data_IF_117071025399
#
_entry.id   IF_117071025399
#
_cell.length_a   1.000
_cell.length_b   1.000
_cell.length_c   1.000
_cell.angle_alpha   90.00
_cell.angle_beta   90.00
_cell.angle_gamma   90.00
#
_symmetry.space_group_name_H-M   'P 1'
#
loop_
_entity.id
_entity.type
_entity.pdbx_description
1 polymer ?
#
# COMPACT_ATOMS: atom_id res chain seq x y z
N UNK A 1 -4.49 22.58 -12.34
CA UNK A 1 -3.59 23.44 -11.52
C UNK A 1 -3.06 21.69 -10.57
N UNK A 2 -1.26 21.66 -10.45
CA UNK A 2 -1.06 20.62 -9.74
C UNK A 2 -1.29 20.12 -8.37
N UNK A 3 -1.30 19.16 -7.73
CA UNK A 3 -1.14 19.34 -5.87
C UNK A 3 -0.70 20.34 -5.18
N UNK A 4 0.79 20.06 -6.45
CA UNK A 4 2.37 21.13 -5.85
C UNK A 4 1.24 22.70 -5.52
N UNK A 5 0.80 23.27 -6.86
CA UNK A 5 0.34 24.49 -6.96
C UNK A 5 -0.34 24.80 -6.04
N UNK A 6 -1.39 23.89 -5.75
CA UNK A 6 -3.07 23.65 -5.13
C UNK A 6 -2.50 24.22 -3.32
N UNK A 7 -1.61 23.35 -3.14
CA UNK A 7 -1.57 23.19 -2.07
C UNK A 7 -0.24 24.61 -1.48
N UNK A 8 0.05 25.04 -2.69
CA UNK A 8 1.06 26.26 -2.13
C UNK A 8 0.70 27.27 -2.19
N UNK A 9 -0.96 27.48 -2.70
CA UNK A 9 -1.31 28.43 -3.38
C UNK A 9 -2.39 28.57 -1.92
N UNK A 10 -3.04 27.72 -1.24
CA UNK A 10 -3.71 27.23 -0.15
C UNK A 10 -2.86 27.53 0.92
N UNK A 11 -1.60 27.20 1.33
CA UNK A 11 -0.96 27.26 2.09
C UNK A 11 -0.57 28.86 2.36
N UNK A 12 -0.12 29.70 1.04
CA UNK A 12 -0.12 30.98 1.06
C UNK A 12 -1.52 31.54 1.78
N UNK A 13 -2.48 31.45 1.24
CA UNK A 13 -3.70 31.90 1.74
C UNK A 13 -4.22 31.58 3.38
N UNK A 14 -4.14 30.49 3.79
CA UNK A 14 -4.18 29.89 5.36
C UNK A 14 -3.53 30.62 6.15
N UNK A 15 -1.81 30.21 5.76
CA UNK A 15 -1.11 31.41 6.72
C UNK A 15 -0.64 32.35 6.46
N UNK A 16 -0.70 33.19 5.66
CA UNK A 16 -0.01 34.35 4.94
C UNK A 16 1.44 34.61 4.95
N UNK A 17 1.89 33.51 4.29
CA UNK A 17 2.86 33.26 4.24
C UNK A 17 3.15 31.91 3.20
N UNK A 18 4.50 32.09 2.57
CA UNK A 18 4.74 31.10 1.77
C UNK A 18 4.77 29.89 2.18
N UNK A 19 4.70 28.77 1.56
CA UNK A 19 5.75 27.60 2.16
C UNK A 19 7.02 27.66 1.76
N UNK A 20 7.96 27.00 2.49
CA UNK A 20 9.31 26.54 2.38
C UNK A 20 9.90 25.25 1.79
N UNK A 21 8.70 24.40 1.60
CA UNK A 21 9.02 23.35 0.99
C UNK A 21 7.63 22.56 0.63
N UNK A 22 7.57 21.96 0.00
CA UNK A 22 6.55 20.85 -0.80
C UNK A 22 6.98 19.59 -1.07
N UNK A 23 6.17 18.32 -0.14
CA UNK A 23 6.59 16.67 -0.17
C UNK A 23 5.44 16.48 -0.36
N UNK A 24 5.87 15.39 -1.07
CA UNK A 24 5.44 14.73 -2.15
C UNK A 24 5.63 12.46 -1.13
N UNK A 25 4.48 11.66 -0.83
CA UNK A 25 5.07 10.44 -0.52
C UNK A 25 3.68 9.67 -1.75
N UNK A 26 3.92 8.65 -2.67
CA UNK A 26 3.09 8.38 -3.35
C UNK A 26 2.01 6.97 -3.00
N UNK A 27 0.88 6.62 -3.00
CA UNK A 27 0.64 5.04 -2.90
C UNK A 27 1.57 4.05 -3.47
N UNK A 28 0.53 3.10 -3.11
CA UNK A 28 1.56 1.72 -3.93
C UNK A 28 0.10 0.81 -4.71
N UNK A 29 0.69 -0.02 -5.26
CA UNK A 29 0.26 -1.17 -6.09
C UNK A 29 0.75 -2.40 -5.20
N UNK A 30 0.94 -3.55 -5.18
CA UNK A 30 1.06 -4.59 -5.04
C UNK A 30 1.15 -5.81 -6.39
N UNK A 31 1.91 -5.99 -6.73
CA UNK A 31 1.91 -6.88 -8.09
C UNK A 31 2.16 -8.13 -7.67
N UNK A 32 2.13 -8.90 -6.49
CA UNK A 32 2.35 -10.14 -6.09
C UNK A 32 3.41 -10.15 -4.35
N UNK A 33 2.70 -10.86 -3.88
CA UNK A 33 2.91 -11.00 -2.32
C UNK A 33 2.34 -10.86 -1.27
N UNK A 34 0.93 -11.22 -1.19
CA UNK A 34 -0.32 -10.89 -0.48
C UNK A 34 -0.44 -11.42 0.95
N UNK A 35 -0.67 -10.83 1.90
CA UNK A 35 -0.65 -11.44 3.49
C UNK A 35 0.33 -12.29 3.50
N UNK A 36 1.71 -11.69 3.22
CA UNK A 36 3.14 -12.36 3.60
C UNK A 36 3.96 -11.26 4.45
N UNK A 37 3.45 -9.90 4.21
CA UNK A 37 4.40 -8.88 5.30
C UNK A 37 4.23 -8.98 6.48
N UNK A 38 3.33 -9.63 7.27
CA UNK A 38 3.09 -10.12 8.72
C UNK A 38 3.50 -11.03 8.90
N UNK A 39 3.68 -12.13 8.18
CA UNK A 39 4.73 -13.63 7.77
C UNK A 39 5.89 -13.23 7.71
N UNK A 40 6.33 -12.05 7.99
CA UNK A 40 8.26 -12.12 7.51
C UNK A 40 8.51 -12.33 6.31
N UNK A 41 7.36 -12.11 5.23
CA UNK A 41 7.66 -12.76 4.11
C UNK A 41 8.27 -11.82 2.95
N UNK A 42 7.82 -12.36 1.94
CA UNK A 42 8.28 -11.36 0.35
C UNK A 42 6.90 -11.01 -0.26
N UNK A 43 7.38 -9.28 -0.71
CA UNK A 43 6.08 -8.52 -1.36
C UNK A 43 7.23 -8.10 -2.92
N UNK A 44 6.19 -7.27 -3.71
CA UNK A 44 7.28 -7.38 -4.80
C UNK A 44 5.64 -5.64 -5.09
N UNK A 45 5.63 -4.79 -4.66
CA UNK A 45 4.77 -3.33 -4.57
C UNK A 45 5.53 -2.78 -5.66
N UNK A 46 4.73 -1.62 -6.32
CA UNK A 46 4.94 -0.65 -6.60
C UNK A 46 4.78 0.74 -6.42
N UNK A 47 5.35 1.93 -6.24
CA UNK A 47 5.11 3.43 -6.32
C UNK A 47 3.93 3.36 -7.36
N UNK A 48 2.67 4.21 -6.88
CA UNK A 48 2.13 4.82 -8.33
C UNK A 48 2.39 6.26 -8.51
N UNK A 49 1.58 6.69 -9.65
CA UNK A 49 1.94 8.06 -9.81
C UNK A 49 0.58 9.01 -9.39
N UNK A 50 -0.11 8.35 -8.26
CA UNK A 50 -1.21 8.90 -7.09
C UNK A 50 -0.66 8.92 -5.88
N UNK A 51 -1.09 10.52 -5.17
CA UNK A 51 -0.03 10.94 -4.13
C UNK A 51 -0.55 11.79 -3.08
N UNK A 52 0.26 11.55 -2.32
CA UNK A 52 -0.09 12.94 -1.24
C UNK A 52 0.90 13.64 -1.23
N UNK A 53 0.36 15.31 -1.49
CA UNK A 53 1.10 16.39 -1.21
C UNK A 53 1.08 16.96 -0.32
N UNK A 54 2.13 17.74 0.39
CA UNK A 54 2.47 18.78 1.85
C UNK A 54 2.88 19.86 1.07
N UNK A 55 2.57 21.14 1.36
CA UNK A 55 3.62 22.20 1.54
C UNK A 55 3.32 22.53 2.97
N UNK A 56 4.57 22.63 3.27
CA UNK A 56 5.24 23.37 4.78
C UNK A 56 5.72 24.57 5.00
N UNK A 57 5.89 24.98 6.47
CA UNK A 57 6.99 25.50 6.72
C UNK A 57 7.53 25.27 8.05
N UNK A 58 8.71 25.46 9.14
CA UNK A 58 8.42 25.62 10.09
C UNK A 58 8.18 26.53 11.17
N UNK A 59 7.34 26.18 11.80
CA UNK A 59 6.97 27.64 13.03
C UNK A 59 8.22 27.88 14.44
N UNK A 60 8.36 29.13 14.58
CA UNK A 60 9.12 29.30 15.35
C UNK A 60 8.61 29.07 17.39
N UNK A 61 7.05 28.53 17.12
CA UNK A 61 6.62 28.12 18.66
C UNK A 61 6.73 26.77 18.71
N UNK A 62 5.78 25.68 19.48
CA UNK A 62 5.43 24.30 19.23
C UNK A 62 4.32 24.13 19.06
N UNK A 63 3.59 24.13 17.99
CA UNK A 63 2.48 23.93 17.54
C UNK A 63 2.64 23.75 16.23
N UNK A 64 1.43 22.41 16.04
CA UNK A 64 1.02 22.42 14.56
C UNK A 64 -0.27 22.06 14.30
N UNK A 65 -0.18 23.17 12.98
CA UNK A 65 -1.46 23.32 12.09
C UNK A 65 -1.57 22.84 11.01
N UNK A 66 -2.44 21.99 10.92
CA UNK A 66 -2.65 21.50 9.42
C UNK A 66 -4.21 21.31 8.59
N UNK A 67 -4.10 22.10 7.61
CA UNK A 67 -5.07 22.29 7.12
C UNK A 67 -4.94 20.67 5.74
N UNK A 68 -6.56 20.07 6.01
CA UNK A 68 -7.06 19.12 5.02
C UNK A 68 -7.93 19.50 3.89
N UNK A 69 -6.94 20.27 2.74
CA UNK A 69 -7.71 20.94 1.12
C UNK A 69 -8.69 20.03 1.03
N UNK A 70 -8.68 18.84 1.07
CA UNK A 70 -9.95 17.61 0.51
C UNK A 70 -11.15 17.54 1.31
N UNK A 71 -10.78 18.23 2.56
CA UNK A 71 -12.09 17.90 3.57
C UNK A 71 -12.21 19.53 3.93
N UNK A 72 -12.99 20.29 3.03
CA UNK A 72 -13.50 21.05 2.75
C UNK A 72 -12.54 22.17 3.74
N UNK A 73 -11.27 22.32 3.60
CA UNK A 73 -10.35 23.23 4.34
C UNK A 73 -10.18 23.17 6.22
N UNK A 74 -10.64 22.11 6.47
CA UNK A 74 -10.70 21.39 7.93
C UNK A 74 -9.30 21.48 8.16
N UNK A 75 -9.26 22.54 9.33
CA UNK A 75 -7.92 23.09 10.22
C UNK A 75 -7.77 21.97 11.63
N UNK A 76 -6.94 21.30 11.79
CA UNK A 76 -6.88 20.79 13.48
C UNK A 76 -5.11 21.41 13.31
N UNK A 77 -5.07 21.90 14.91
CA UNK A 77 -4.09 22.38 15.80
C UNK A 77 -4.12 21.93 17.17
N UNK A 78 -2.71 21.58 17.61
CA UNK A 78 -1.97 21.19 18.41
C UNK A 78 -0.76 21.42 19.46
N UNK A 79 -0.58 21.05 20.23
CA UNK A 79 0.82 21.34 21.01
C UNK A 79 1.68 20.24 20.49
N UNK A 80 3.06 20.65 20.92
CA UNK A 80 4.34 19.64 20.96
C UNK A 80 4.50 19.34 22.42
N UNK A 81 3.95 20.36 23.14
CA UNK A 81 4.48 20.12 24.54
C UNK A 81 3.32 19.37 25.86
N UNK A 82 2.10 18.89 24.68
CA UNK A 82 1.02 18.52 25.87
C UNK A 82 1.00 17.49 24.87
N UNK A 83 0.01 16.23 25.66
CA UNK A 83 0.10 14.85 25.11
C UNK A 83 -0.68 15.11 24.24
N UNK A 84 -0.05 14.32 23.25
CA UNK A 84 -1.16 14.05 21.66
C UNK A 84 -1.88 13.11 22.18
N UNK A 85 -3.21 13.38 21.72
CA UNK A 85 -4.24 12.44 21.31
C UNK A 85 -5.38 12.39 20.43
N UNK A 86 -6.24 11.38 20.24
CA UNK A 86 -6.51 11.21 18.90
C UNK A 86 -7.51 12.48 18.96
N UNK A 87 -8.24 13.36 17.72
CA UNK A 87 -8.92 14.27 17.51
C UNK A 87 -10.16 13.04 17.63
N UNK A 88 -11.48 13.70 18.34
CA UNK A 88 -12.63 13.37 18.05
C UNK A 88 -13.65 12.95 16.98
N UNK A 89 -13.25 14.20 16.06
CA UNK A 89 -14.18 14.41 14.88
C UNK A 89 -13.58 14.43 13.40
N UNK A 90 -12.26 14.33 13.51
CA UNK A 90 -11.33 14.36 12.24
C UNK A 90 -10.31 13.27 12.16
N UNK A 91 -11.04 12.20 11.53
CA UNK A 91 -10.50 10.93 11.47
C UNK A 91 -9.28 11.41 10.99
N UNK A 92 -8.97 11.99 9.83
CA UNK A 92 -7.80 12.41 8.80
C UNK A 92 -6.33 12.75 9.59
N UNK A 93 -7.23 13.63 10.91
CA UNK A 93 -5.91 14.34 11.68
C UNK A 93 -5.31 13.47 12.05
N UNK A 94 -5.85 12.04 13.10
CA UNK A 94 -5.39 11.26 13.72
C UNK A 94 -4.10 10.72 13.24
N UNK A 95 -3.91 10.30 11.49
CA UNK A 95 -2.74 9.74 10.91
C UNK A 95 -1.33 10.64 10.84
N UNK A 96 -1.83 11.87 11.09
CA UNK A 96 -1.05 12.92 11.05
C UNK A 96 -0.39 13.06 12.70
N UNK A 97 -1.60 13.36 14.01
CA UNK A 97 -1.02 13.40 15.10
C UNK A 97 -0.09 12.15 15.80
N UNK A 98 -0.87 10.90 15.16
CA UNK A 98 -0.04 9.68 15.52
C UNK A 98 1.11 9.47 14.96
N UNK A 99 1.38 9.96 13.50
CA UNK A 99 2.86 10.16 12.79
C UNK A 99 4.01 10.97 14.06
N UNK A 100 3.60 12.21 14.26
CA UNK A 100 3.88 13.62 15.07
C UNK A 100 4.67 12.20 16.88
N UNK A 101 3.12 11.82 16.67
CA UNK A 101 3.39 11.19 18.40
C UNK A 101 4.78 10.21 18.33
N UNK A 102 4.38 9.28 17.29
CA UNK A 102 5.47 8.48 17.48
C UNK A 102 7.41 9.18 16.91
N UNK A 103 7.04 9.28 16.71
CA UNK A 103 8.21 10.56 15.75
C UNK A 103 9.43 10.73 17.22
N UNK A 104 8.00 11.58 18.56
CA UNK A 104 8.51 12.05 19.84
C UNK A 104 9.00 10.46 20.45
N UNK A 105 8.10 9.72 20.44
CA UNK A 105 8.17 8.85 21.03
C UNK A 105 9.28 7.78 20.92
N UNK A 106 10.44 8.10 19.50
CA UNK A 106 11.75 7.47 19.21
C UNK A 106 12.72 8.60 19.46
N UNK A 107 12.56 9.27 20.17
CA UNK A 107 13.23 10.20 20.86
C UNK A 107 14.06 11.54 19.26
N UNK A 108 12.84 11.76 18.75
CA UNK A 108 13.10 12.90 17.42
C UNK A 108 12.80 14.26 18.61
N UNK A 109 13.64 15.59 18.19
CA UNK A 109 13.53 16.65 18.38
C UNK A 109 13.32 17.28 17.25
N UNK A 110 11.95 18.27 17.13
CA UNK A 110 11.80 19.03 16.10
C UNK A 110 10.61 20.49 16.98
N UNK A 111 10.63 21.39 15.78
CA UNK A 111 9.71 22.31 16.51
C UNK A 111 8.06 22.35 15.68
N UNK A 112 7.29 23.39 15.81
CA UNK A 112 6.13 23.55 15.39
C UNK A 112 6.12 23.57 13.58
N UNK A 113 5.31 22.91 13.02
CA UNK A 113 5.12 23.19 11.19
C UNK A 113 3.41 23.86 11.35
N UNK A 114 3.60 24.42 10.15
CA UNK A 114 2.62 24.68 9.20
C UNK A 114 2.43 23.89 8.25
N UNK A 115 1.51 22.99 7.80
CA UNK A 115 0.89 21.93 6.56
C UNK A 115 -0.45 22.37 5.75
N UNK A 116 -0.73 21.90 4.43
CA UNK A 116 -1.60 21.66 3.64
C UNK A 116 -1.25 20.62 2.87
N UNK A 117 -2.34 20.01 2.79
CA UNK A 117 -2.03 18.62 2.79
C UNK A 117 -3.32 18.84 1.38
N UNK A 118 -3.41 17.87 0.42
CA UNK A 118 -4.15 17.77 -0.45
C UNK A 118 -3.51 16.11 -1.09
N UNK A 119 -4.52 15.15 -1.50
CA UNK A 119 -4.13 14.03 -2.14
C UNK A 119 -5.17 13.22 -3.42
N UNK A 120 -4.44 12.58 -4.06
CA UNK A 120 -5.09 12.22 -5.28
C UNK A 120 -5.54 10.44 -5.33
N UNK A 121 -4.66 10.12 -4.25
CA UNK A 121 -4.63 8.56 -3.69
C UNK A 121 -6.15 7.95 -3.53
N UNK A 122 -6.81 6.83 -4.20
CA UNK A 122 -7.99 7.01 -4.33
C UNK A 122 -8.25 6.44 -2.67
N UNK A 123 -9.48 6.80 -2.42
CA UNK A 123 -9.24 6.46 -0.93
C UNK A 123 -10.54 5.33 -0.61
N UNK A 124 -10.46 4.06 -0.11
CA UNK A 124 -11.10 2.75 0.05
C UNK A 124 -10.88 1.30 -0.92
N UNK A 125 -10.03 2.17 -1.76
CA UNK A 125 -9.65 1.61 -2.79
C UNK A 125 -8.09 0.55 -2.59
N UNK A 126 -7.66 0.22 -1.70
CA UNK A 126 -6.76 -0.56 -1.13
C UNK A 126 -5.51 -0.01 -1.60
N UNK A 127 -4.80 1.07 -2.33
CA UNK A 127 -3.80 1.89 -3.04
C UNK A 127 -3.29 2.73 -1.87
N UNK A 128 -3.44 2.04 -0.66
CA UNK A 128 -2.46 2.78 0.68
C UNK A 128 -2.41 4.61 0.78
N UNK A 129 -3.67 4.90 0.60
CA UNK A 129 -3.46 6.51 1.15
C UNK A 129 -2.89 7.02 2.44
N UNK A 130 -3.69 6.52 3.31
CA UNK A 130 -3.10 6.43 5.09
C UNK A 130 -2.02 6.15 5.15
N UNK A 131 -0.85 5.19 4.42
CA UNK A 131 0.52 4.83 4.49
C UNK A 131 0.98 6.58 3.67
N UNK A 132 0.46 6.50 2.61
CA UNK A 132 0.94 7.78 1.98
C UNK A 132 1.28 9.26 2.46
N UNK A 133 0.00 9.58 3.45
CA UNK A 133 -0.14 10.30 4.04
C UNK A 133 0.91 10.29 5.60
N UNK A 134 1.00 8.97 6.02
CA UNK A 134 1.79 8.56 7.26
C UNK A 134 3.80 9.55 6.48
N UNK A 135 3.74 8.98 5.75
CA UNK A 135 5.19 8.31 4.79
C UNK A 135 5.53 9.85 4.84
N UNK A 136 4.29 11.08 4.27
CA UNK A 136 4.54 12.09 3.59
C UNK A 136 4.84 13.36 5.27
N UNK A 137 3.87 13.07 5.88
CA UNK A 137 4.18 13.85 7.11
C UNK A 137 5.48 13.43 7.96
N UNK A 138 5.85 12.08 7.83
CA UNK A 138 7.37 11.74 8.42
C UNK A 138 8.26 12.42 7.80
N UNK A 139 8.08 12.62 6.09
CA UNK A 139 9.10 13.14 5.22
C UNK A 139 8.83 14.54 5.63
N UNK A 140 8.08 14.96 5.57
CA UNK A 140 8.27 17.05 6.05
C UNK A 140 8.80 17.40 7.38
N UNK A 141 8.51 16.33 8.96
CA UNK A 141 9.51 17.08 9.60
C UNK A 141 11.02 16.40 9.84
N UNK A 142 11.18 15.28 8.97
CA UNK A 142 12.97 15.23 8.58
C UNK A 142 13.71 16.22 7.67
N UNK A 143 12.30 16.54 6.42
CA UNK A 143 13.51 17.73 5.70
C UNK A 143 13.36 18.65 6.21
N UNK A 144 11.91 19.39 7.40
CA UNK A 144 11.92 20.93 7.68
C UNK A 144 13.40 20.80 9.11
N UNK A 145 13.69 19.39 9.54
CA UNK A 145 14.42 19.79 11.21
C UNK A 145 15.39 18.92 10.92
N UNK A 146 15.78 18.12 9.49
CA UNK A 146 17.06 17.16 9.35
C UNK A 146 17.03 16.02 10.50
N UNK A 147 15.87 15.47 10.53
CA UNK A 147 16.14 14.60 11.23
C UNK A 147 16.67 13.42 10.88
N UNK A 148 18.04 12.41 11.59
CA UNK A 148 18.37 11.28 11.73
C UNK A 148 17.74 10.53 11.02
N UNK A 149 17.05 10.39 10.30
CA UNK A 149 16.05 9.25 9.95
C UNK A 149 16.01 8.92 8.20
N UNK A 150 16.31 7.71 8.03
CA UNK A 150 16.19 7.53 6.74
C UNK A 150 14.58 6.74 6.13
N UNK A 151 14.64 6.49 5.25
CA UNK A 151 13.31 6.26 4.77
C UNK A 151 12.65 4.88 5.25
N UNK A 152 13.22 3.78 6.12
CA UNK A 152 13.30 2.91 6.32
C UNK A 152 12.49 2.92 7.92
N UNK A 153 12.90 3.53 8.54
CA UNK A 153 12.70 5.00 9.86
C UNK A 153 11.84 5.38 9.64
N UNK A 154 11.19 6.09 8.81
CA UNK A 154 9.89 6.98 8.18
C UNK A 154 8.96 5.88 8.28
N UNK A 155 9.19 4.82 7.63
CA UNK A 155 8.28 3.93 7.38
C UNK A 155 7.85 3.02 8.39
N UNK A 156 8.75 2.65 9.37
CA UNK A 156 8.58 1.85 10.98
C UNK A 156 7.72 2.84 11.85
N UNK A 157 7.95 4.24 11.82
CA UNK A 157 7.03 5.23 12.54
C UNK A 157 5.84 5.59 11.85
N UNK A 158 5.66 5.32 10.58
CA UNK A 158 3.97 5.36 10.11
C UNK A 158 3.46 4.31 10.24
N UNK A 159 3.80 3.19 10.26
CA UNK A 159 3.27 1.60 10.46
C UNK A 159 3.17 1.65 12.35
N UNK A 160 4.02 1.84 13.04
CA UNK A 160 3.36 2.20 14.10
C UNK A 160 2.58 2.83 14.93
N UNK A 161 2.63 4.43 14.01
CA UNK A 161 1.19 5.30 13.98
C UNK A 161 0.65 4.50 14.01
N UNK A 162 -0.09 3.45 12.48
CA UNK A 162 -1.37 3.46 12.03
C UNK A 162 -2.06 2.25 12.94
N UNK A 163 -0.68 1.43 13.70
CA UNK A 163 -1.03 0.06 14.49
C UNK A 163 -1.55 0.56 15.80
N UNK A 164 -1.19 1.73 16.22
CA UNK A 164 -0.99 1.95 17.83
C UNK A 164 -1.71 3.22 17.84
N UNK A 165 -1.62 4.23 17.27
CA UNK A 165 -2.53 5.23 17.39
C UNK A 165 -3.73 5.19 16.70
N UNK A 166 -3.97 4.81 15.44
CA UNK A 166 -5.28 5.15 14.83
C UNK A 166 -5.68 3.52 14.72
N UNK A 167 -5.07 2.75 15.01
CA UNK A 167 -5.71 1.45 15.42
C UNK A 167 -5.85 0.25 14.39
N UNK A 168 -5.10 0.22 13.12
CA UNK A 168 -5.34 -0.72 11.82
C UNK A 168 -3.72 -1.40 12.38
N UNK A 169 -4.32 -2.48 12.36
CA UNK A 169 -3.04 -3.91 12.56
C UNK A 169 -2.52 -3.92 11.53
N UNK A 170 -1.71 -3.33 10.49
CA UNK A 170 -0.98 -3.55 9.20
C UNK A 170 -0.17 -3.98 9.28
N UNK A 171 0.52 -4.68 7.91
CA UNK A 171 2.39 -5.16 7.80
C UNK A 171 2.71 -3.84 7.69
N UNK A 172 4.08 -3.86 6.94
CA UNK A 172 4.85 -3.11 6.85
C UNK A 172 4.88 -2.59 5.35
N UNK A 173 4.24 -3.34 4.31
CA UNK A 173 4.82 -2.57 2.61
C UNK A 173 4.45 -1.71 2.75
N UNK A 174 3.33 -0.84 2.45
CA UNK A 174 2.59 0.01 2.61
C UNK A 174 3.45 1.47 2.47
N UNK A 175 3.89 1.21 3.79
CA UNK A 175 4.88 2.60 4.19
C UNK A 175 6.19 2.59 3.83
N UNK A 176 6.62 1.45 3.55
CA UNK A 176 8.14 1.00 2.84
C UNK A 176 7.81 1.14 2.08
N UNK A 177 7.13 0.91 1.03
CA UNK A 177 6.74 1.19 -0.79
C UNK A 177 6.73 2.89 -0.96
N UNK A 178 5.89 3.57 -0.30
CA UNK A 178 6.06 4.61 -0.57
C UNK A 178 7.27 5.43 0.08
N UNK A 179 8.04 4.91 0.81
CA UNK A 179 8.99 5.78 1.17
C UNK A 179 10.33 5.50 0.11
N UNK A 180 10.08 4.24 -0.09
CA UNK A 180 11.79 3.66 -1.02
C UNK A 180 11.39 3.67 -2.26
N UNK A 181 10.12 3.33 -3.08
CA UNK A 181 9.79 3.31 -4.48
C UNK A 181 10.71 4.14 -5.01
N UNK A 182 10.95 3.43 -6.60
CA UNK A 182 11.94 3.66 -7.58
C UNK A 182 11.11 4.08 -8.19
N UNK A 183 11.33 5.34 -9.28
CA UNK A 183 10.88 5.61 -10.77
C UNK A 183 10.94 4.22 -11.65
N UNK A 184 10.12 3.82 -12.31
CA UNK A 184 9.99 3.11 -13.69
C UNK A 184 10.49 1.41 -12.88
N UNK A 185 10.38 1.02 -11.39
CA UNK A 185 10.66 -0.14 -10.88
C UNK A 185 9.69 -0.32 -10.03
N UNK A 186 9.66 -1.84 -9.37
CA UNK A 186 9.05 -2.54 -8.23
C UNK A 186 10.15 -2.73 -7.23
N UNK A 187 9.55 -2.98 -5.87
CA UNK A 187 10.88 -3.16 -5.00
C UNK A 187 10.35 -4.56 -4.56
N UNK A 188 11.25 -5.52 -4.80
CA UNK A 188 11.34 -7.02 -3.48
C UNK A 188 11.98 -6.65 -2.26
N UNK A 189 11.01 -6.41 -1.48
CA UNK A 189 10.92 -6.10 -0.37
C UNK A 189 10.86 -8.09 0.96
N UNK A 190 12.17 -7.89 1.35
CA UNK A 190 12.17 -8.82 2.63
C UNK A 190 11.43 -8.18 3.53
N UNK A 191 10.26 -8.66 4.23
CA UNK A 191 9.68 -7.66 5.57
C UNK A 191 10.44 -8.34 6.76
N UNK A 192 11.31 -8.93 7.10
CA UNK A 192 11.57 -9.07 8.08
C UNK A 192 12.73 -8.47 8.29
N UNK A 193 13.83 -8.33 7.03
CA UNK A 193 15.17 -8.10 7.20
C UNK A 193 15.05 -6.10 6.80
N UNK A 194 13.67 -5.90 6.37
CA UNK A 194 13.54 -4.80 5.67
C UNK A 194 14.32 -4.17 4.29
N UNK A 195 15.35 -5.31 4.04
CA UNK A 195 16.09 -5.09 2.68
C UNK A 195 15.32 -5.05 1.22
N UNK A 196 15.84 -4.25 0.43
CA UNK A 196 15.08 -3.97 -0.68
C UNK A 196 15.83 -4.33 -1.67
N UNK A 197 15.38 -4.75 -2.75
CA UNK A 197 16.23 -4.85 -4.30
C UNK A 197 15.03 -3.87 -5.65
N UNK A 198 15.56 -3.39 -6.10
CA UNK A 198 14.35 -2.99 -7.19
C UNK A 198 14.99 -3.56 -8.04
N UNK A 199 13.58 -3.61 -8.76
CA UNK A 199 13.62 -4.55 -10.37
C UNK A 199 12.78 -3.92 -11.43
N UNK A 200 13.46 -3.59 -12.32
CA UNK A 200 13.60 -3.04 -13.57
C UNK A 200 12.15 -3.70 -14.11
N UNK A 201 11.42 -2.47 -14.28
CA UNK A 201 9.56 -2.64 -15.22
C UNK A 201 10.37 -2.89 -16.09
N UNK A 202 10.21 -3.63 -17.04
CA UNK A 202 9.86 -3.60 -19.12
C UNK A 202 9.69 -2.27 -19.54
N UNK A 203 9.81 -2.24 -20.65
CA UNK A 203 9.59 -1.19 -21.35
C UNK A 203 8.24 -1.29 -22.15
N UNK A 204 7.30 -0.39 -21.87
CA UNK A 204 5.74 -0.58 -22.87
C UNK A 204 5.03 -1.41 -21.85
N UNK A 205 5.42 -1.83 -20.83
CA UNK A 205 4.38 -2.48 -20.18
C UNK A 205 3.42 -1.46 -18.99
N UNK A 206 2.02 -1.51 -19.41
CA UNK A 206 1.07 -0.87 -18.03
C UNK A 206 0.95 -1.38 -17.14
N UNK A 207 0.96 -0.64 -16.09
CA UNK A 207 0.32 -1.06 -14.76
C UNK A 207 -1.21 -0.46 -14.73
N UNK A 208 -1.98 -1.05 -14.60
CA UNK A 208 -3.76 -0.87 -14.63
C UNK A 208 -4.14 -1.56 -13.35
N UNK A 209 -4.80 -0.47 -12.37
CA UNK A 209 -5.66 -0.84 -11.69
C UNK A 209 -7.39 -0.41 -11.85
N UNK A 210 -8.03 -1.98 -11.54
CA UNK A 210 -9.42 -1.73 -11.74
C UNK A 210 -10.13 -1.74 -9.99
N UNK A 211 -10.77 -0.38 -9.77
CA UNK A 211 -11.45 -0.75 -8.66
C UNK A 211 -12.85 -0.98 -8.83
N UNK A 212 -13.27 -2.65 -8.38
CA UNK A 212 -14.19 -3.53 -8.87
C UNK A 212 -15.76 -2.24 -7.76
N UNK A 213 -14.84 -1.45 -7.50
CA UNK A 213 -16.33 -0.51 -6.18
C UNK A 213 -17.22 -1.63 -5.19
N UNK A 214 -16.95 -2.73 -5.45
CA UNK A 214 -18.00 -3.72 -4.44
C UNK A 214 -17.01 -3.06 -2.76
N UNK A 215 -18.68 -2.72 -2.39
CA UNK A 215 -18.59 -2.22 -0.90
C UNK A 215 -18.13 -3.14 -0.05
N UNK A 216 -16.55 -3.33 0.56
CA UNK A 216 -16.35 -3.80 1.86
C UNK A 216 -17.09 -3.97 3.33
N UNK A 217 -17.59 -5.26 3.39
CA UNK A 217 -17.93 -5.09 4.57
C UNK A 217 -17.08 -5.69 5.85
N UNK A 218 -16.63 -5.91 6.95
CA UNK A 218 -16.02 -6.21 7.48
C UNK A 218 -14.69 -6.62 7.53
N UNK A 219 -14.40 -5.59 6.67
CA UNK A 219 -12.44 -6.49 6.20
C UNK A 219 -11.97 -6.31 7.47
N UNK A 220 -11.96 -5.31 8.09
CA UNK A 220 -11.14 -5.17 9.12
C UNK A 220 -10.78 -6.43 10.10
N UNK A 221 -11.80 -6.75 10.39
CA UNK A 221 -12.16 -8.23 11.11
C UNK A 221 -12.05 -9.12 10.38
N UNK A 222 -11.94 -9.79 9.02
CA UNK A 222 -11.38 -10.58 8.16
C UNK A 222 -10.23 -10.91 8.17
N UNK A 223 -9.81 -9.36 8.44
CA UNK A 223 -8.16 -9.40 8.01
C UNK A 223 -7.17 -9.76 9.13
N UNK A 224 -7.52 -9.49 10.06
CA UNK A 224 -7.37 -9.57 11.54
C UNK A 224 -7.67 -11.14 12.01
N UNK A 225 -8.28 -11.85 11.64
CA UNK A 225 -8.53 -13.55 11.36
C UNK A 225 -8.04 -14.05 10.43
N UNK A 226 -7.59 -13.67 9.35
CA UNK A 226 -6.32 -14.32 8.16
C UNK A 226 -4.77 -14.32 9.05
N UNK A 227 -4.72 -13.00 9.78
CA UNK A 227 -3.59 -12.97 10.50
C UNK A 227 -3.34 -13.52 11.63
N UNK A 228 -4.33 -14.18 12.34
CA UNK A 228 -4.76 -14.84 13.87
C UNK A 228 -4.00 -16.26 13.44
N UNK A 229 -5.09 -16.56 12.01
CA UNK A 229 -4.78 -17.89 11.77
C UNK A 229 -3.46 -18.46 11.10
N UNK A 230 -2.79 -17.37 10.79
CA UNK A 230 -1.19 -17.44 9.88
C UNK A 230 -0.41 -17.87 11.62
N UNK A 231 -0.94 -16.61 12.61
CA UNK A 231 0.01 -17.10 13.65
C UNK A 231 -0.11 -18.47 14.20
N UNK A 232 -1.56 -19.04 14.56
CA UNK A 232 -1.96 -20.50 14.88
C UNK A 232 -0.96 -21.63 13.74
N UNK A 233 -0.30 -20.51 12.65
CA UNK A 233 0.00 -21.88 12.18
C UNK A 233 1.56 -22.23 12.02
N UNK A 234 1.96 -21.00 12.59
CA UNK A 234 3.42 -20.56 13.19
C UNK A 234 3.83 -21.33 14.26
N UNK A 235 2.46 -21.00 15.45
CA UNK A 235 2.78 -22.26 16.45
C UNK A 235 2.69 -23.56 16.40
N UNK A 236 2.26 -23.73 15.25
CA UNK A 236 1.80 -25.12 15.37
C UNK A 236 3.38 -25.91 14.73
N UNK A 237 4.59 -24.98 14.21
CA UNK A 237 5.33 -25.26 13.61
C UNK A 237 6.84 -24.90 14.34
N UNK A 238 6.35 -23.97 15.93
CA UNK A 238 6.84 -23.93 16.81
C UNK A 238 8.13 -22.95 16.10
N UNK A 239 7.60 -22.12 15.33
CA UNK A 239 8.29 -20.81 14.57
C UNK A 239 7.44 -19.68 15.01
N UNK A 240 9.09 -18.19 14.73
CA UNK A 240 8.43 -17.26 15.03
C UNK A 240 7.48 -16.58 14.11
N UNK A 241 7.55 -16.80 12.82
CA UNK A 241 6.75 -16.37 11.47
C UNK A 241 6.58 -17.62 10.57
N UNK A 242 6.12 -17.62 9.49
CA UNK A 242 5.42 -18.57 8.79
C UNK A 242 6.67 -18.69 7.41
N UNK A 243 7.29 -17.06 7.70
CA UNK A 243 8.66 -17.41 6.43
C UNK A 243 9.63 -18.46 7.20
N UNK A 244 9.71 -19.24 7.84
CA UNK A 244 10.49 -20.02 8.96
C UNK A 244 10.40 -21.54 8.65
N UNK A 245 8.88 -22.00 7.80
CA UNK A 245 8.46 -22.99 7.22
C UNK A 245 8.64 -23.24 5.77
N UNK A 246 9.07 -24.68 5.91
CA UNK A 246 9.31 -25.25 4.53
C UNK A 246 8.12 -25.61 3.73
N UNK A 247 8.21 -25.60 2.88
CA UNK A 247 7.22 -26.76 2.09
C UNK A 247 7.24 -28.06 2.56
N UNK A 248 8.32 -28.71 2.44
CA UNK A 248 8.46 -29.77 2.46
C UNK A 248 8.15 -30.06 4.23
N UNK A 249 8.33 -29.45 5.14
CA UNK A 249 7.95 -29.61 6.57
C UNK A 249 6.19 -29.62 6.53
N UNK A 250 5.40 -28.63 6.09
CA UNK A 250 4.38 -28.08 5.95
C UNK A 250 3.58 -29.42 4.95
N UNK A 251 3.84 -29.80 4.25
CA UNK A 251 3.36 -31.05 3.20
C UNK A 251 3.37 -32.49 4.10
N UNK A 252 4.72 -32.68 4.96
CA UNK A 252 4.82 -33.87 5.61
C UNK A 252 3.38 -33.75 7.14
N UNK A 253 2.68 -32.28 7.07
CA UNK A 253 1.91 -32.62 8.47
C UNK A 253 0.72 -31.70 8.27
N UNK A 254 0.67 -31.43 6.97
CA UNK A 254 -0.37 -30.94 6.86
C UNK A 254 -1.89 -31.14 7.34
N UNK A 255 -2.21 -32.37 7.05
CA UNK A 255 -3.37 -33.27 7.13
C UNK A 255 -3.65 -33.11 9.51
N UNK A 256 -2.45 -33.21 10.00
CA UNK A 256 -2.25 -33.01 11.02
C UNK A 256 -3.16 -31.43 11.53
N UNK A 257 -3.42 -30.41 11.21
CA UNK A 257 -3.43 -28.79 11.44
C UNK A 257 -4.92 -29.15 10.97
N UNK A 258 -5.52 -27.82 11.73
CA UNK A 258 -6.85 -27.93 11.06
C UNK A 258 -6.90 -27.28 9.89
N UNK A 259 -7.88 -27.82 8.96
CA UNK A 259 -8.03 -27.84 7.55
C UNK A 259 -7.90 -26.49 6.96
N UNK A 260 -8.46 -24.98 7.88
CA UNK A 260 -8.73 -24.13 7.50
C UNK A 260 -7.33 -23.12 7.72
N UNK A 261 -6.56 -23.62 8.94
CA UNK A 261 -5.18 -22.97 9.00
C UNK A 261 -4.56 -23.72 8.02
N UNK A 262 -4.73 -24.83 7.89
CA UNK A 262 -3.49 -25.51 6.45
C UNK A 262 -3.86 -24.69 5.62
N UNK A 263 -5.45 -24.77 5.03
CA UNK A 263 -4.99 -23.36 3.79
C UNK A 263 -4.28 -22.54 3.49
N UNK A 264 -4.40 -21.65 4.91
CA UNK A 264 -3.86 -20.19 5.36
C UNK A 264 -2.19 -20.61 4.95
N UNK A 265 -1.54 -21.42 5.59
CA UNK A 265 -0.41 -21.79 5.65
C UNK A 265 0.14 -21.73 4.51
N UNK A 266 -0.41 -22.70 3.32
CA UNK A 266 -0.51 -23.12 2.28
C UNK A 266 -0.34 -21.75 1.08
N UNK A 267 -0.81 -20.93 1.57
CA UNK A 267 -1.30 -20.08 0.93
C UNK A 267 0.58 -18.65 1.14
N UNK A 268 0.65 -18.49 2.34
CA UNK A 268 1.45 -18.14 2.77
C UNK A 268 3.21 -18.67 2.31
N UNK A 269 3.17 -20.05 2.38
CA UNK A 269 4.39 -20.39 1.98
C UNK A 269 5.03 -20.66 0.36
N UNK A 270 3.23 -20.92 -0.55
CA UNK A 270 3.64 -21.18 -2.05
C UNK A 270 3.62 -19.42 -2.29
N UNK A 271 2.91 -18.17 -1.84
CA UNK A 271 3.11 -17.13 -2.08
C UNK A 271 4.36 -16.77 -2.01
N UNK A 272 5.28 -16.45 -1.04
CA UNK A 272 6.35 -16.31 -1.03
C UNK A 272 7.64 -16.73 -1.94
N UNK A 273 7.38 -17.97 -2.19
CA UNK A 273 8.13 -18.53 -3.61
C UNK A 273 7.61 -17.84 -4.65
N UNK A 274 6.35 -17.45 -5.02
CA UNK A 274 5.77 -17.57 -6.25
C UNK A 274 6.56 -15.50 -6.65
N UNK A 275 6.51 -14.86 -5.24
CA UNK A 275 6.90 -13.35 -5.20
C UNK A 275 8.25 -13.69 -5.71
N UNK A 276 9.54 -14.17 -5.11
CA UNK A 276 10.39 -13.94 -5.34
C UNK A 276 10.77 -14.76 -6.95
N UNK A 277 10.23 -15.42 -7.24
CA UNK A 277 10.67 -16.56 -8.40
C UNK A 277 9.79 -14.98 -9.97
N UNK A 278 8.78 -13.93 -9.62
CA UNK A 278 8.25 -12.61 -10.04
C UNK A 278 9.15 -12.15 -10.13
N UNK A 279 9.84 -11.30 -9.21
CA UNK A 279 11.06 -10.36 -9.17
C UNK A 279 11.87 -10.82 -10.19
N UNK A 280 12.15 -12.01 -10.27
CA UNK A 280 13.24 -12.35 -11.59
C UNK A 280 12.71 -12.28 -12.91
N UNK A 281 11.32 -12.80 -12.91
CA UNK A 281 10.61 -12.67 -13.99
C UNK A 281 10.65 -11.83 -14.95
N UNK A 282 10.13 -10.71 -13.81
CA UNK A 282 9.67 -9.13 -14.03
C UNK A 282 11.40 -8.56 -14.53
N UNK A 283 12.05 -9.26 -13.87
CA UNK A 283 13.68 -8.40 -13.98
C UNK A 283 13.99 -8.25 -15.76
N UNK A 284 13.69 -9.77 -15.89
CA UNK A 284 13.87 -10.96 -17.14
C UNK A 284 13.03 -9.90 -18.46
N UNK A 285 12.18 -9.33 -17.99
CA UNK A 285 10.87 -9.28 -19.41
C UNK A 285 10.25 -9.98 -19.53
N UNK A 286 10.11 -11.46 -18.52
CA UNK A 286 9.51 -12.44 -19.20
C UNK A 286 8.18 -12.48 -18.35
N UNK A 287 7.22 -11.81 -19.06
CA UNK A 287 5.53 -11.32 -18.87
C UNK A 287 4.66 -12.30 -18.91
N UNK A 288 5.44 -13.64 -19.45
CA UNK A 288 4.28 -14.91 -19.87
C UNK A 288 4.49 -15.86 -18.26
N UNK A 289 5.89 -15.89 -17.53
CA UNK A 289 6.01 -16.54 -16.58
C UNK A 289 5.26 -15.58 -15.26
N UNK A 290 5.33 -14.15 -15.22
CA UNK A 290 5.00 -13.35 -14.46
C UNK A 290 3.23 -13.48 -14.81
N UNK A 291 2.72 -13.33 -15.49
CA UNK A 291 1.40 -13.76 -15.81
C UNK A 291 0.80 -15.00 -15.17
N UNK A 292 1.49 -16.19 -15.60
CA UNK A 292 1.22 -17.59 -14.50
C UNK A 292 1.43 -17.32 -13.26
N UNK A 293 2.62 -17.02 -12.78
CA UNK A 293 2.37 -16.69 -11.30
C UNK A 293 1.73 -15.57 -10.64
N UNK A 294 0.87 -14.46 -11.60
CA UNK A 294 -0.14 -13.53 -11.02
C UNK A 294 -1.32 -14.94 -11.26
N UNK A 295 -1.57 -15.17 -11.91
CA UNK A 295 -2.66 -16.41 -12.24
C UNK A 295 -2.89 -17.44 -10.76
N UNK A 296 -1.55 -17.74 -10.43
CA UNK A 296 -1.16 -18.83 -9.55
C UNK A 296 -1.78 -18.37 -8.16
N UNK A 297 -1.08 -17.01 -7.92
CA UNK A 297 -1.37 -16.53 -6.61
C UNK A 297 -2.63 -15.89 -6.58
N UNK A 298 -3.35 -15.44 -7.47
CA UNK A 298 -5.12 -15.13 -7.56
C UNK A 298 -5.73 -16.40 -7.21
N UNK A 299 -5.66 -17.35 -7.76
CA UNK A 299 -6.30 -18.99 -7.36
C UNK A 299 -5.97 -19.47 -5.73
N UNK A 300 -4.30 -19.29 -5.38
CA UNK A 300 -4.37 -19.47 -3.95
C UNK A 300 -5.24 -18.23 -3.20
N UNK A 301 -5.24 -17.07 -3.60
CA UNK A 301 -6.17 -16.12 -2.64
C UNK A 301 -7.77 -16.56 -2.57
N UNK A 302 -8.28 -16.99 -3.89
CA UNK A 302 -9.15 -17.83 -3.75
C UNK A 302 -9.72 -19.18 -3.16
N UNK A 303 -9.03 -19.80 -3.51
CA UNK A 303 -9.18 -21.53 -3.15
C UNK A 303 -8.80 -21.44 -1.62
N UNK A 304 -7.18 -20.68 -0.78
CA UNK A 304 -6.35 -21.53 0.11
C UNK A 304 -6.66 -20.20 1.28
N UNK A 305 -6.58 -18.42 1.10
CA UNK A 305 -7.03 -17.50 1.59
C UNK A 305 -8.34 -17.11 1.78
N UNK A 306 -9.53 -17.38 0.44
CA UNK A 306 -10.41 -17.32 0.74
C UNK A 306 -10.87 -15.63 1.01
N UNK A 307 -9.68 -14.92 -0.06
CA UNK A 307 -10.10 -13.72 0.14
C UNK A 307 -10.54 -12.88 -1.05
N UNK A 308 -11.14 -13.38 -1.80
CA UNK A 308 -11.57 -13.13 -3.20
C UNK A 308 -13.16 -13.01 -2.98
N UNK A 309 -13.61 -11.99 -3.92
CA UNK A 309 -15.62 -12.17 -4.06
C UNK A 309 -15.74 -12.45 -5.78
N UNK A 310 -16.61 -12.54 -5.68
CA UNK A 310 -17.08 -12.76 -7.06
C UNK A 310 -17.21 -11.62 -8.14
N UNK A 311 -17.33 -10.48 -7.67
CA UNK A 311 -16.93 -9.31 -8.48
C UNK A 311 -15.28 -8.94 -8.92
N UNK A 312 -14.92 -9.59 -7.93
CA UNK A 312 -13.11 -9.63 -8.36
C UNK A 312 -12.54 -10.56 -9.27
N UNK A 313 -13.39 -11.71 -8.87
CA UNK A 313 -12.86 -12.81 -9.94
C UNK A 313 -13.43 -12.64 -11.05
N UNK A 314 -14.93 -11.76 -11.50
CA UNK A 314 -15.13 -11.84 -12.50
C UNK A 314 -14.56 -10.42 -13.67
N UNK A 315 -13.47 -9.82 -13.02
CA UNK A 315 -12.66 -8.55 -12.89
C UNK A 315 -11.75 -9.61 -13.78
N UNK A 316 -10.82 -10.51 -12.80
CA UNK A 316 -9.82 -11.00 -13.68
C UNK A 316 -9.96 -11.98 -14.50
N UNK A 317 -11.11 -12.74 -15.07
CA UNK A 317 -11.48 -13.40 -15.96
C UNK A 317 -11.71 -12.65 -16.99
N UNK A 318 -12.31 -11.07 -16.98
CA UNK A 318 -12.80 -10.20 -18.08
C UNK A 318 -11.11 -10.26 -18.62
N UNK A 319 -10.63 -9.56 -18.10
CA UNK A 319 -8.95 -8.92 -18.66
C UNK A 319 -8.07 -10.30 -18.75
N UNK A 320 -8.18 -11.17 -18.45
CA UNK A 320 -7.22 -12.46 -18.67
C UNK A 320 -7.52 -12.79 -19.79
N UNK A 321 -8.99 -12.99 -20.51
CA UNK A 321 -9.46 -13.26 -21.88
C UNK A 321 -9.00 -12.34 -22.69
N UNK A 322 -8.66 -10.94 -22.63
CA UNK A 322 -8.38 -10.43 -23.75
C UNK A 322 -6.66 -10.41 -23.41
N UNK A 323 -5.78 -10.38 -22.22
CA UNK A 323 -4.35 -10.61 -22.49
C UNK A 323 -3.66 -11.59 -22.43
N UNK A 324 -4.24 -12.27 -22.51
CA UNK A 324 -3.91 -14.04 -22.58
C UNK A 324 -2.64 -14.46 -21.58
N UNK A 325 -1.65 -15.02 -22.64
CA UNK A 325 0.14 -15.27 -21.84
C UNK A 325 0.95 -13.89 -22.08
N UNK A 326 0.07 -12.47 -22.72
CA UNK A 326 0.86 -11.54 -22.88
C UNK A 326 1.06 -10.61 -21.01
N UNK A 327 0.96 -11.19 -20.16
CA UNK A 327 1.16 -10.56 -18.73
C UNK A 327 0.24 -11.37 -17.73
N UNK A 328 -0.22 -10.57 -17.05
CA UNK A 328 -0.73 -11.34 -15.76
C UNK A 328 -1.90 -9.86 -15.53
N UNK A 329 -2.75 -10.56 -14.59
CA UNK A 329 -3.83 -10.19 -13.59
C UNK A 329 -4.20 -10.71 -12.31
N UNK A 330 -4.57 -9.71 -11.25
CA UNK A 330 -4.82 -10.30 -10.10
C UNK A 330 -5.47 -9.71 -9.34
N UNK A 331 -6.17 -10.28 -7.86
CA UNK A 331 -6.59 -9.49 -6.84
C UNK A 331 -5.67 -8.47 -6.22
N UNK A 332 -5.71 -7.06 -6.05
CA UNK A 332 -3.96 -6.32 -5.01
C UNK A 332 -4.89 -6.42 -3.64
N UNK A 333 -3.90 -5.98 -2.66
CA UNK A 333 -4.21 -5.54 -1.75
C UNK A 333 -5.13 -6.68 -0.89
N UNK A 334 -5.49 -6.09 0.66
CA UNK A 334 -6.24 -6.92 1.39
C UNK A 334 -7.35 -7.87 1.52
N UNK A 335 -8.22 -7.95 0.48
CA UNK A 335 -8.62 -8.67 -0.31
C UNK A 335 -10.56 -8.21 0.49
N UNK A 336 -11.68 -8.72 -0.06
CA UNK A 336 -12.96 -8.94 0.37
C UNK A 336 -13.33 -7.97 -0.55
N UNK A 337 -13.48 -7.39 -1.58
CA UNK A 337 -13.44 -6.13 -2.40
C UNK A 337 -12.05 -5.70 -3.09
N UNK A 338 -11.90 -4.39 -3.14
CA UNK A 338 -10.99 -3.64 -3.92
C UNK A 338 -10.60 -3.37 -5.18
N UNK A 339 -9.47 -3.66 -5.43
CA UNK A 339 -9.26 -3.33 -7.02
C UNK A 339 -7.75 -5.11 -7.16
N UNK A 340 -7.98 -4.81 -9.13
CA UNK A 340 -7.32 -6.13 -9.46
C UNK A 340 -5.94 -4.97 -9.84
N UNK A 341 -4.69 -6.29 -10.08
CA UNK A 341 -3.77 -4.79 -11.14
C UNK A 341 -3.72 -6.35 -12.03
N UNK A 342 -3.21 -5.46 -12.88
CA UNK A 342 -3.01 -5.95 -14.02
C UNK A 342 -1.32 -5.29 -15.01
N UNK A 343 -0.47 -6.23 -15.32
CA UNK A 343 0.60 -6.06 -16.46
C UNK A 343 0.33 -6.70 -17.52
N UNK A 344 0.42 -5.54 -18.18
CA UNK A 344 0.62 -6.23 -20.24
C UNK A 344 1.21 -4.73 -20.75
N UNK A 345 1.34 -5.32 -22.42
CA UNK A 345 1.62 -4.50 -23.10
C UNK A 345 1.05 -3.35 -23.10
N UNK A 346 1.47 -1.63 -23.40
CA UNK A 346 0.54 -0.88 -23.83
C UNK A 346 -0.68 -0.71 -24.64
N UNK A 347 0.04 -1.43 -25.49
CA UNK A 347 -1.05 -1.03 -26.87
C UNK A 347 -2.29 -2.55 -26.48
N UNK A 348 -2.62 -2.84 -25.39
CA UNK A 348 -3.70 -3.76 -25.30
C UNK A 348 -4.68 -2.65 -24.67
N UNK A 349 -4.04 -1.87 -23.69
CA UNK A 349 -4.81 -0.99 -22.63
C UNK A 349 -6.07 -0.75 -23.63
N UNK A 350 -6.55 -0.22 -24.82
CA UNK A 350 -7.82 -0.17 -25.21
C UNK A 350 -8.67 -1.19 -24.89
N UNK A 351 -8.12 -2.02 -25.62
CA UNK A 351 -9.03 -3.69 -25.65
C UNK A 351 -9.46 -3.77 -24.45
N UNK A 352 -8.84 -4.12 -23.06
CA UNK A 352 -8.76 -4.35 -22.05
C UNK A 352 -9.88 -3.40 -21.33
N UNK A 353 -9.92 -2.03 -21.79
CA UNK A 353 -10.54 -0.83 -21.10
C UNK A 353 -12.07 -0.94 -21.75
N UNK A 354 -12.42 -1.47 -23.20
CA UNK A 354 -13.32 -1.53 -23.53
C UNK A 354 -14.07 -3.12 -23.47
N UNK A 355 -13.56 -4.41 -23.05
CA UNK A 355 -14.11 -5.43 -22.28
C UNK A 355 -14.14 -5.15 -20.65
N UNK A 356 -13.56 -4.54 -20.12
CA UNK A 356 -14.30 -4.27 -18.98
C UNK A 356 -15.55 -3.35 -18.88
N UNK A 357 -15.31 -2.35 -19.61
CA UNK A 357 -16.52 -1.72 -19.34
C UNK A 357 -17.99 -2.15 -20.00
N UNK A 358 -17.88 -3.16 -21.12
CA UNK A 358 -18.99 -3.45 -22.19
C UNK A 358 -19.32 -5.37 -20.72
N UNK A 359 -18.31 -5.65 -19.85
CA UNK A 359 -18.74 -6.48 -19.45
C UNK A 359 -19.19 -6.63 -17.72
N UNK A 360 -18.22 -5.98 -17.10
CA UNK A 360 -18.04 -6.02 -15.54
C UNK A 360 -19.51 -5.42 -15.02
N UNK A 361 -19.88 -4.07 -15.40
CA UNK A 361 -21.14 -3.60 -15.12
C UNK A 361 -22.58 -4.49 -15.30
N UNK A 362 -22.23 -5.29 -16.95
CA UNK A 362 -23.54 -6.04 -16.94
C UNK A 362 -23.65 -7.36 -16.11
N UNK A 363 -22.59 -7.72 -16.22
CA UNK A 363 -22.04 -8.91 -15.00
C UNK A 363 -22.75 -8.82 -13.63
N UNK A 364 -22.21 -7.59 -12.82
CA UNK A 364 -22.64 -7.53 -11.74
C UNK A 364 -23.10 -6.41 -11.10
N UNK A 365 -23.59 -5.70 -12.13
CA UNK A 365 -24.64 -4.27 -11.33
C UNK A 365 -23.54 -3.18 -11.23
N UNK A 366 -22.14 -3.82 -11.11
CA UNK A 366 -21.22 -2.38 -10.35
C UNK A 366 -20.75 -1.63 -11.64
N UNK A 367 -20.46 -0.15 -11.33
CA UNK A 367 -19.64 -0.17 -12.37
C UNK A 367 -17.95 0.53 -11.71
N UNK A 368 -17.20 0.31 -12.57
CA UNK A 368 -15.74 -0.31 -12.07
C UNK A 368 -14.89 1.40 -12.31
N UNK A 369 -14.07 1.36 -11.95
CA UNK A 369 -12.88 2.68 -11.75
C UNK A 369 -11.61 2.12 -12.19
N UNK A 370 -11.32 2.56 -13.24
CA UNK A 370 -9.94 1.96 -14.29
C UNK A 370 -8.88 3.41 -13.83
N UNK A 371 -7.20 3.10 -13.74
CA UNK A 371 -6.57 3.42 -13.46
C UNK A 371 -5.80 3.09 -14.69
N UNK A 372 -4.88 4.30 -14.80
CA UNK A 372 -3.31 3.55 -15.55
C UNK A 372 -2.26 4.29 -14.92
N UNK A 373 -1.49 3.36 -14.36
CA UNK A 373 -0.68 3.91 -13.67
C UNK A 373 1.28 3.84 -14.15
N UNK A 374 1.67 4.67 -13.38
CA UNK A 374 3.56 4.41 -13.65
C UNK A 374 4.00 3.94 -12.49
N UNK A 375 5.00 3.31 -12.24
CA UNK A 375 5.71 3.31 -11.14
C UNK A 375 6.77 4.42 -10.73
N UNK A 376 6.44 4.55 -9.78
CA UNK A 376 7.02 6.29 -9.29
C UNK A 376 8.00 6.06 -8.61
N UNK A 377 8.66 7.44 -7.92
CA UNK A 377 9.43 7.62 -7.08
C UNK A 377 8.93 7.88 -5.49
N UNK A 378 9.66 7.00 -4.67
CA UNK A 378 8.86 7.27 -3.23
C UNK A 378 8.83 8.79 -2.82
N UNK A 379 8.84 9.01 -1.39
CA UNK A 379 8.56 10.16 -0.92
C UNK A 379 10.16 10.74 -0.85
N UNK A 380 9.34 12.32 -1.46
CA UNK A 380 10.40 13.00 -1.37
C UNK A 380 9.83 14.55 -1.55
N UNK A 381 10.95 15.93 -1.16
CA UNK A 381 10.48 16.94 -2.22
C UNK A 381 10.12 16.65 -3.77
N UNK A 382 9.03 17.91 -4.12
CA UNK A 382 8.65 17.70 -5.08
C UNK A 382 8.97 19.13 -6.11
#
# INVERSE_FOLDING_TARGET
MSLKEKTQSLFANAFGYPATHTIQAPGRVNLIGEHTDYNDGFVLPCAIDYQTVISCAPRDDRKVRVMAADYENQLDEFSLDAPIVAHENYQWANYVRGVVKHLQLRNNSFGGVDMVISGNVPQGAGLSSSASLEVAVGTVLQQLYHLPLDGAQIALNGQEAENQFVGCNCGIMDQLISALGKKDHALLIDCRSLGTKAVSMPKGVAVIIINSNFKRTLVGSEYNTRREQCETGARFFQQPALRDVTIEEFNAVAHELDPIVAKRVRHILTENARTVEAASALEQGDLKRMGELMAESHASMRDDFEITVPQIDTLVEIVKAVIGDKGGVRMTGGGFGGCIVALFPEELVPAVQQAVAEQYEAKTGIKETFYVCKPSQGAGQC
#
